data_IF_610398961431
#
_entry.id   IF_610398961431
#
_cell.length_a   1.000
_cell.length_b   1.000
_cell.length_c   1.000
_cell.angle_alpha   90.00
_cell.angle_beta   90.00
_cell.angle_gamma   90.00
#
_symmetry.space_group_name_H-M   'P 1'
#
loop_
_entity.id
_entity.type
_entity.pdbx_description
1 polymer ?
#
# COMPACT_ATOMS: atom_id res chain seq x y z
N UNK A 1 -10.58 -18.64 14.34
CA UNK A 1 -9.64 -17.55 13.73
C UNK A 1 -11.28 -16.67 13.29
N UNK A 2 -11.35 -15.47 13.29
CA UNK A 2 -12.76 -15.17 12.42
C UNK A 2 -12.19 -15.04 11.29
N UNK A 3 -12.50 -15.19 9.89
CA UNK A 3 -12.49 -14.83 8.61
C UNK A 3 -12.73 -13.35 8.54
N UNK A 4 -11.22 -12.94 8.27
CA UNK A 4 -11.75 -11.06 8.08
C UNK A 4 -12.91 -10.79 6.83
N UNK A 5 -13.15 -11.77 6.45
CA UNK A 5 -14.24 -11.49 5.47
C UNK A 5 -13.29 -10.41 3.81
N UNK A 6 -14.30 -9.66 3.83
CA UNK A 6 -13.98 -8.15 2.42
C UNK A 6 -12.53 -7.65 2.99
N UNK A 7 -12.32 -7.82 4.13
CA UNK A 7 -10.80 -6.56 4.79
C UNK A 7 -9.85 -7.64 4.14
N UNK A 8 -8.58 -6.91 3.58
CA UNK A 8 -7.81 -7.70 2.96
C UNK A 8 -6.51 -6.56 3.25
N UNK A 9 -5.29 -7.16 3.86
CA UNK A 9 -4.17 -6.25 4.19
C UNK A 9 -3.57 -6.52 2.56
N UNK A 10 -3.04 -4.69 2.37
CA UNK A 10 -2.59 -4.15 0.84
C UNK A 10 -0.78 -3.85 1.32
N UNK A 11 -0.21 -3.87 0.24
CA UNK A 11 1.45 -2.92 0.88
C UNK A 11 0.98 -1.57 -0.13
N UNK A 12 1.18 -0.50 0.28
CA UNK A 12 1.39 0.68 -0.98
C UNK A 12 2.69 0.74 -0.64
N UNK A 13 3.46 0.85 -1.35
CA UNK A 13 4.41 1.19 -2.36
C UNK A 13 4.71 2.57 -2.45
N UNK A 14 6.06 3.29 -2.68
CA UNK A 14 6.21 4.28 -3.42
C UNK A 14 6.33 4.38 -4.60
N UNK A 15 6.02 4.65 -5.49
CA UNK A 15 6.34 4.55 -6.80
C UNK A 15 7.18 5.86 -7.47
N UNK A 16 7.79 7.04 -6.82
CA UNK A 16 8.32 7.36 -7.13
C UNK A 16 9.97 7.76 -7.17
N UNK A 17 10.72 6.65 -5.61
CA UNK A 17 11.25 6.36 -4.77
C UNK A 17 12.06 4.83 -5.45
N UNK A 18 10.95 4.71 -6.74
CA UNK A 18 11.87 3.06 -7.62
C UNK A 18 12.57 4.18 -8.90
N UNK A 19 13.03 5.30 -9.30
CA UNK A 19 13.15 6.03 -10.04
C UNK A 19 14.06 6.87 -9.96
N UNK A 20 14.83 6.78 -7.98
CA UNK A 20 15.45 7.75 -7.49
C UNK A 20 17.20 7.25 -8.14
N UNK A 21 17.11 6.12 -7.61
CA UNK A 21 18.13 4.94 -8.19
C UNK A 21 18.63 4.88 -6.33
N UNK A 22 18.32 5.29 -5.57
CA UNK A 22 18.53 5.18 -3.97
C UNK A 22 18.13 4.04 -3.31
N UNK A 23 19.17 3.25 -2.22
CA UNK A 23 18.99 2.73 -2.12
C UNK A 23 17.96 2.25 -0.95
N UNK A 24 16.58 1.72 -0.86
CA UNK A 24 14.97 1.26 -0.21
C UNK A 24 14.05 1.63 -1.17
N UNK A 25 13.19 0.94 -0.07
CA UNK A 25 11.75 1.67 -0.79
C UNK A 25 10.69 1.39 0.24
N UNK A 26 10.08 2.99 0.07
CA UNK A 26 9.09 3.13 1.17
C UNK A 26 8.06 2.22 1.07
N UNK A 27 7.31 1.11 2.20
CA UNK A 27 6.53 0.68 2.00
C UNK A 27 5.13 1.02 3.09
N UNK A 28 4.30 1.06 3.21
CA UNK A 28 3.01 1.04 3.88
C UNK A 28 1.83 -0.30 4.02
N UNK A 29 2.19 -0.71 5.17
CA UNK A 29 1.39 -1.83 5.47
C UNK A 29 -0.10 -1.43 5.47
N UNK A 30 -1.48 -1.12 5.34
CA UNK A 30 -3.04 -1.00 5.82
C UNK A 30 -3.30 -2.37 4.98
N UNK A 31 -4.87 -2.13 5.30
CA UNK A 31 -5.96 -2.86 5.02
C UNK A 31 -7.27 -1.89 3.85
N UNK A 32 -7.66 -2.74 3.00
CA UNK A 32 -8.62 -2.42 1.99
C UNK A 32 -9.68 -3.06 2.00
N UNK A 33 -10.84 -2.65 2.27
CA UNK A 33 -12.18 -3.33 1.36
C UNK A 33 -12.57 -4.31 0.37
N UNK A 34 -12.06 -4.71 -0.60
CA UNK A 34 -12.17 -5.55 -1.89
C UNK A 34 -13.79 -5.35 -2.41
N UNK A 35 -14.71 -4.68 -1.77
CA UNK A 35 -16.23 -4.76 -1.98
C UNK A 35 -16.35 -3.62 -2.21
N UNK A 36 -15.60 -2.59 -1.19
CA UNK A 36 -16.11 -0.83 -1.39
C UNK A 36 -15.42 -0.28 -2.20
N UNK A 37 -13.77 -0.71 -2.33
CA UNK A 37 -12.77 -0.49 -3.20
C UNK A 37 -12.03 -1.23 -4.00
N UNK A 38 -12.87 -1.79 -4.66
CA UNK A 38 -11.76 -2.67 -6.03
C UNK A 38 -10.87 -2.52 -6.71
N UNK A 39 -10.60 -1.16 -6.78
CA UNK A 39 -9.42 -0.58 -7.36
C UNK A 39 -8.14 -0.61 -6.85
N UNK A 40 -7.22 -0.27 -7.53
CA UNK A 40 -6.16 0.13 -6.55
C UNK A 40 -6.22 1.47 -5.89
N UNK A 41 -5.45 1.06 -4.74
CA UNK A 41 -5.47 2.48 -3.90
C UNK A 41 -4.31 3.22 -4.56
N UNK A 42 -4.01 4.22 -4.69
CA UNK A 42 -3.01 5.11 -4.63
C UNK A 42 -3.30 6.42 -3.71
N UNK A 43 -2.32 6.69 -3.13
CA UNK A 43 -2.36 7.61 -1.94
C UNK A 43 -0.80 8.37 -1.93
N UNK A 44 -0.97 9.64 -1.51
CA UNK A 44 -0.10 10.65 -1.36
C UNK A 44 0.24 10.35 0.21
N UNK A 45 1.32 9.41 0.40
CA UNK A 45 2.25 9.83 1.74
C UNK A 45 3.80 9.89 2.08
N UNK A 46 3.96 10.21 3.30
CA UNK A 46 5.18 10.68 3.42
C UNK A 46 6.21 9.38 3.17
N UNK A 47 7.42 9.68 2.56
CA UNK A 47 8.74 8.86 2.37
C UNK A 47 9.71 9.44 2.72
N UNK A 48 10.11 8.15 3.91
CA UNK A 48 11.11 8.56 5.15
C UNK A 48 12.15 8.28 4.56
N UNK A 49 12.78 7.81 3.36
CA UNK A 49 14.12 6.90 2.67
C UNK A 49 13.92 8.36 1.57
#
# INVERSE_FOLDING_TARGET
MAKKGNRIQVIMECTEHKTSGMPGTSRYITTKNKKNTPDRVELKKYNPI
#
